data_IF_228815962314
#
_entry.id   IF_228815962314
#
_cell.length_a   1.000
_cell.length_b   1.000
_cell.length_c   1.000
_cell.angle_alpha   90.00
_cell.angle_beta   90.00
_cell.angle_gamma   90.00
#
_symmetry.space_group_name_H-M   'P 1'
#
loop_
_entity.id
_entity.type
_entity.pdbx_description
1 polymer ?
#
# COMPACT_ATOMS: atom_id res chain seq x y z
N UNK A 1 19.40 -20.30 -5.07
CA UNK A 1 18.15 -20.49 -3.93
C UNK A 1 16.60 -20.40 -4.25
N UNK A 2 16.28 -18.76 -3.66
CA UNK A 2 15.26 -18.34 -3.94
C UNK A 2 14.59 -17.99 -5.68
N UNK A 3 15.52 -17.66 -6.19
CA UNK A 3 15.26 -17.82 -7.66
C UNK A 3 14.67 -19.18 -8.33
N UNK A 4 15.66 -20.24 -7.76
CA UNK A 4 15.17 -21.42 -8.07
C UNK A 4 14.02 -21.92 -7.83
N UNK A 5 13.75 -21.63 -6.65
CA UNK A 5 12.51 -22.04 -5.71
C UNK A 5 11.63 -21.80 -6.28
N UNK A 6 11.48 -20.36 -6.75
CA UNK A 6 10.24 -19.54 -7.21
C UNK A 6 10.10 -19.93 -8.90
N UNK A 7 11.53 -20.22 -9.80
CA UNK A 7 11.53 -20.91 -10.85
C UNK A 7 10.14 -22.57 -10.49
N UNK A 8 10.60 -23.35 -9.58
CA UNK A 8 9.98 -24.52 -9.44
C UNK A 8 8.33 -24.07 -9.21
N UNK A 9 8.10 -23.19 -8.52
CA UNK A 9 7.00 -22.54 -8.08
C UNK A 9 6.15 -22.47 -9.94
N UNK A 10 6.63 -21.47 -10.65
CA UNK A 10 6.35 -21.30 -11.50
C UNK A 10 5.68 -22.68 -12.32
N UNK A 11 6.61 -23.26 -12.89
CA UNK A 11 6.59 -25.02 -13.79
C UNK A 11 5.26 -25.64 -12.73
N UNK A 12 5.67 -25.77 -11.45
CA UNK A 12 4.29 -26.18 -10.77
C UNK A 12 2.70 -25.70 -11.22
N UNK A 13 2.61 -24.55 -11.41
CA UNK A 13 1.25 -24.10 -11.36
C UNK A 13 1.09 -24.63 -12.51
N UNK A 14 2.30 -23.95 -13.72
CA UNK A 14 2.12 -24.23 -15.19
C UNK A 14 1.26 -25.80 -15.50
N UNK A 15 1.84 -26.44 -14.77
CA UNK A 15 1.71 -28.32 -14.97
C UNK A 15 0.17 -28.13 -14.32
N UNK A 16 -0.54 -27.18 -13.81
CA UNK A 16 -1.79 -28.00 -13.07
C UNK A 16 -2.95 -27.93 -14.05
N UNK A 17 -3.91 -29.17 -13.22
CA UNK A 17 -5.30 -28.66 -13.95
C UNK A 17 -6.30 -28.46 -13.53
N UNK A 18 -7.52 -28.16 -13.87
CA UNK A 18 -8.42 -27.36 -13.42
C UNK A 18 -9.19 -27.55 -12.07
N UNK A 19 -8.88 -28.98 -12.49
CA UNK A 19 -9.58 -29.53 -11.04
C UNK A 19 -8.49 -29.73 -9.82
N UNK A 20 -7.04 -29.78 -10.06
CA UNK A 20 -5.96 -29.04 -8.73
C UNK A 20 -5.71 -27.83 -8.37
N UNK A 21 -6.69 -26.74 -9.31
CA UNK A 21 -5.83 -25.55 -8.64
C UNK A 21 -6.76 -25.22 -7.46
N UNK A 22 -7.92 -25.54 -6.88
CA UNK A 22 -8.45 -25.58 -5.57
C UNK A 22 -7.13 -26.10 -4.37
N UNK A 23 -7.32 -27.19 -4.75
CA UNK A 23 -6.45 -27.99 -3.77
C UNK A 23 -5.26 -26.89 -3.42
N UNK A 24 -4.31 -26.85 -5.12
CA UNK A 24 -3.11 -26.11 -4.67
C UNK A 24 -3.19 -24.46 -4.08
N UNK A 25 -4.46 -24.14 -4.70
CA UNK A 25 -4.67 -22.61 -3.79
C UNK A 25 -4.33 -22.51 -2.42
N UNK A 26 -5.12 -23.90 -1.39
CA UNK A 26 -4.95 -23.96 0.22
C UNK A 26 -3.40 -24.57 0.66
N UNK A 27 -2.90 -24.88 -0.62
CA UNK A 27 -1.96 -25.46 0.28
C UNK A 27 -0.73 -24.28 0.05
N UNK A 28 -0.83 -23.29 -0.94
CA UNK A 28 -0.32 -22.22 -1.33
C UNK A 28 -0.60 -21.07 -0.35
N UNK A 29 -1.08 -20.57 0.39
CA UNK A 29 -2.20 -19.90 1.62
C UNK A 29 -0.79 -20.18 3.03
N UNK A 30 -0.55 -21.51 2.87
CA UNK A 30 0.68 -21.87 3.63
C UNK A 30 2.46 -21.80 2.97
N UNK A 31 2.26 -22.01 2.44
CA UNK A 31 4.11 -21.69 1.44
C UNK A 31 4.73 -20.66 1.77
N UNK A 32 5.26 -20.22 2.67
CA UNK A 32 5.94 -19.11 3.40
C UNK A 32 7.22 -19.29 2.76
N UNK A 33 7.54 -20.53 2.47
CA UNK A 33 9.52 -20.46 1.75
C UNK A 33 9.12 -19.74 0.06
N UNK A 34 8.07 -19.90 -0.02
CA UNK A 34 7.77 -19.21 -1.53
C UNK A 34 7.20 -18.10 -1.58
N UNK A 35 6.77 -17.66 -0.55
CA UNK A 35 6.09 -16.14 -0.07
C UNK A 35 7.65 -15.37 0.34
N UNK A 36 8.36 -15.71 1.03
CA UNK A 36 9.68 -15.00 1.49
C UNK A 36 10.50 -14.63 0.16
N UNK A 37 10.27 -16.26 -0.15
CA UNK A 37 10.99 -15.89 -2.05
C UNK A 37 11.15 -14.73 -2.62
N UNK A 38 9.56 -14.97 -3.02
CA UNK A 38 8.82 -14.00 -3.83
C UNK A 38 8.94 -12.26 -3.09
N UNK A 39 9.12 -12.03 -2.44
CA UNK A 39 9.00 -10.89 -1.36
C UNK A 39 10.63 -10.37 -1.39
N UNK A 40 11.40 -11.26 -1.32
CA UNK A 40 13.40 -10.80 -1.39
C UNK A 40 13.60 -10.38 -2.82
N UNK A 41 13.09 -11.22 -4.10
CA UNK A 41 12.87 -10.86 -5.61
C UNK A 41 12.78 -10.09 -5.47
N UNK A 42 11.19 -9.85 -5.31
CA UNK A 42 11.08 -8.65 -5.45
C UNK A 42 11.26 -7.05 -5.12
N UNK A 43 12.10 -7.48 -4.07
CA UNK A 43 12.88 -6.24 -3.05
C UNK A 43 13.94 -5.87 -3.59
N UNK A 44 14.50 -6.99 -4.34
CA UNK A 44 15.95 -6.57 -5.20
C UNK A 44 15.78 -7.14 -6.13
N UNK A 45 15.50 -7.11 -7.44
CA UNK A 45 15.48 -8.15 -8.47
C UNK A 45 16.31 -8.01 -9.23
N UNK A 46 17.50 -6.87 -9.35
CA UNK A 46 19.04 -7.20 -9.79
C UNK A 46 19.93 -7.88 -9.38
N UNK A 47 19.63 -8.50 -7.20
CA UNK A 47 20.53 -9.62 -7.41
C UNK A 47 20.32 -11.05 -8.19
N UNK A 48 19.60 -11.21 -8.58
CA UNK A 48 18.48 -12.71 -9.14
C UNK A 48 18.94 -12.33 -10.99
N UNK A 49 19.33 -13.66 -11.20
CA UNK A 49 20.03 -13.44 -12.73
C UNK A 49 19.31 -14.06 -13.84
N UNK A 50 18.17 -14.42 -13.08
CA UNK A 50 17.64 -15.18 -14.69
C UNK A 50 16.49 -13.71 -15.59
N UNK A 51 16.73 -13.69 -16.78
CA UNK A 51 16.02 -12.93 -17.75
C UNK A 51 14.76 -13.30 -17.81
N UNK A 52 13.80 -12.20 -16.89
CA UNK A 52 12.44 -12.43 -17.54
C UNK A 52 11.77 -12.97 -16.25
N UNK A 53 12.52 -13.13 -15.26
CA UNK A 53 11.56 -13.87 -13.75
C UNK A 53 10.73 -13.35 -12.92
N UNK A 54 10.89 -11.76 -13.06
CA UNK A 54 9.90 -10.71 -12.42
C UNK A 54 8.69 -11.10 -13.64
N UNK A 55 8.49 -11.38 -15.43
CA UNK A 55 7.84 -10.72 -15.92
C UNK A 55 6.79 -12.48 -15.57
N UNK A 56 7.54 -13.55 -15.34
CA UNK A 56 6.75 -14.81 -14.93
C UNK A 56 5.82 -14.78 -13.66
N UNK A 57 6.40 -14.20 -12.61
CA UNK A 57 6.13 -13.58 -11.63
C UNK A 57 5.02 -12.87 -11.70
N UNK A 58 4.95 -11.51 -12.72
CA UNK A 58 4.02 -11.14 -12.53
C UNK A 58 2.85 -11.75 -13.46
N UNK A 59 3.31 -12.65 -14.03
CA UNK A 59 1.56 -13.31 -14.95
C UNK A 59 1.65 -14.60 -14.22
N UNK A 60 1.91 -15.24 -13.67
CA UNK A 60 1.74 -16.20 -12.12
C UNK A 60 0.60 -15.17 -11.58
N UNK A 61 1.03 -14.40 -10.90
CA UNK A 61 0.18 -13.57 -9.90
C UNK A 61 -0.94 -13.09 -10.80
N UNK A 62 -1.14 -12.70 -12.02
CA UNK A 62 -2.26 -12.28 -12.73
C UNK A 62 -3.06 -13.42 -13.02
N UNK A 63 -2.86 -14.37 -12.81
CA UNK A 63 -3.21 -15.89 -13.38
C UNK A 63 -4.15 -16.18 -11.93
N UNK A 64 -3.72 -16.64 -10.95
CA UNK A 64 -3.66 -16.13 -9.64
C UNK A 64 -4.76 -15.65 -9.02
N UNK A 65 -4.93 -14.41 -9.47
CA UNK A 65 -5.90 -13.17 -9.21
C UNK A 65 -7.11 -13.07 -10.48
N UNK A 66 -7.19 -13.53 -11.39
CA UNK A 66 -8.26 -14.27 -12.22
C UNK A 66 -8.92 -15.65 -12.16
N UNK A 67 -7.87 -16.60 -11.22
CA UNK A 67 -8.62 -17.84 -10.74
C UNK A 67 -10.11 -17.94 -10.26
N UNK A 68 -10.24 -16.93 -9.70
CA UNK A 68 -11.53 -17.03 -9.17
C UNK A 68 -11.34 -17.66 -7.10
N UNK A 69 -10.34 -18.17 -7.58
CA UNK A 69 -10.02 -18.66 -6.07
C UNK A 69 -9.59 -17.91 -5.21
N UNK A 70 -10.15 -17.40 -3.81
CA UNK A 70 -10.30 -16.48 -2.93
C UNK A 70 -8.67 -16.73 -2.41
N UNK A 71 -8.05 -17.76 -2.08
CA UNK A 71 -6.96 -17.80 -1.47
C UNK A 71 -6.03 -17.40 -2.49
N UNK A 72 -5.89 -17.99 -3.96
CA UNK A 72 -4.77 -17.27 -4.84
C UNK A 72 -5.03 -15.64 -4.93
N UNK A 73 -6.25 -15.27 -4.86
CA UNK A 73 -6.38 -14.32 -4.51
C UNK A 73 -5.99 -13.07 -3.55
N UNK A 74 -5.79 -13.56 -2.25
CA UNK A 74 -4.92 -13.11 -1.46
C UNK A 74 -3.44 -13.09 -1.55
N UNK A 75 -3.31 -14.43 -1.74
CA UNK A 75 -1.61 -14.60 -1.74
C UNK A 75 -1.20 -13.45 -2.71
N UNK A 76 -2.35 -13.29 -4.30
CA UNK A 76 -1.54 -11.78 -4.91
C UNK A 76 -1.52 -10.72 -4.50
N UNK A 77 -2.34 -10.32 -3.68
CA UNK A 77 -2.64 -9.27 -3.21
C UNK A 77 -1.59 -8.62 -1.89
N UNK A 78 -0.91 -9.44 -1.50
CA UNK A 78 -0.16 -9.32 -0.57
C UNK A 78 1.48 -9.01 -0.77
N UNK A 79 1.21 -8.62 -2.51
CA UNK A 79 2.39 -8.26 -2.81
C UNK A 79 2.14 -7.06 -3.54
N UNK A 80 1.25 -6.75 -3.50
CA UNK A 80 1.26 -5.30 -3.76
C UNK A 80 1.97 -3.92 -3.46
N UNK A 81 2.16 -4.17 -2.42
CA UNK A 81 3.40 -2.98 -1.94
C UNK A 81 4.74 -3.21 -2.75
N UNK A 82 5.33 -4.85 -3.09
CA UNK A 82 6.66 -4.68 -3.20
C UNK A 82 6.60 -4.23 -4.44
N UNK A 83 5.44 -4.82 -5.69
CA UNK A 83 5.38 -4.12 -7.07
C UNK A 83 5.06 -3.23 -7.19
N UNK A 84 4.23 -2.28 -5.99
CA UNK A 84 4.25 -0.83 -6.38
C UNK A 84 5.59 0.05 -5.91
N UNK A 85 6.75 -0.25 -4.88
CA UNK A 85 7.63 0.27 -4.75
C UNK A 85 8.42 0.23 -5.77
N UNK A 86 8.45 -1.19 -6.56
CA UNK A 86 9.32 -1.76 -8.13
C UNK A 86 9.28 -0.68 -8.84
N UNK A 87 7.55 -0.83 -9.14
CA UNK A 87 7.46 0.33 -10.51
C UNK A 87 7.46 1.64 -9.96
N UNK A 88 7.36 2.29 -8.91
CA UNK A 88 8.08 3.75 -8.53
C UNK A 88 9.67 4.04 -8.52
N UNK A 89 10.85 3.08 -8.38
CA UNK A 89 11.92 3.11 -8.20
C UNK A 89 12.28 2.81 -9.86
N UNK A 90 11.48 1.98 -10.48
CA UNK A 90 12.38 1.17 -11.84
C UNK A 90 11.01 0.72 -12.99
N UNK A 91 11.13 2.06 -14.25
CA UNK A 91 10.11 2.41 -14.68
C UNK A 91 10.01 1.33 -15.69
N UNK A 92 11.01 0.58 -15.74
CA UNK A 92 11.71 -0.13 -16.90
C UNK A 92 10.76 -1.93 -17.20
N UNK A 93 10.49 -2.07 -15.87
CA UNK A 93 9.65 -3.50 -15.65
C UNK A 93 7.83 -3.16 -16.09
N UNK A 94 8.01 -3.45 -17.50
CA UNK A 94 6.79 -3.34 -17.97
C UNK A 94 5.36 -4.35 -17.25
N UNK A 95 6.01 -5.73 -17.00
CA UNK A 95 5.22 -6.61 -16.56
C UNK A 95 4.09 -6.05 -15.55
N UNK A 96 5.54 -5.42 -14.36
CA UNK A 96 4.92 -5.01 -12.96
C UNK A 96 3.97 -4.12 -13.20
N UNK A 97 4.34 -2.69 -14.45
CA UNK A 97 3.31 -1.93 -14.84
C UNK A 97 1.35 -2.77 -15.03
N UNK A 98 2.07 -3.52 -15.79
CA UNK A 98 0.62 -4.18 -16.55
C UNK A 98 -0.08 -4.56 -15.55
N UNK A 99 0.60 -5.71 -14.55
CA UNK A 99 -0.03 -6.40 -13.44
C UNK A 99 -0.70 -5.47 -12.37
N UNK A 100 0.02 -4.51 -11.99
CA UNK A 100 -0.66 -2.91 -11.20
C UNK A 100 -2.28 -2.41 -11.54
N UNK A 101 -1.85 -2.25 -13.23
CA UNK A 101 -3.32 -1.81 -13.90
C UNK A 101 -4.53 -2.95 -13.61
N UNK A 102 -3.79 -4.18 -13.91
CA UNK A 102 -4.73 -5.13 -14.02
C UNK A 102 -5.61 -5.40 -12.64
N UNK A 103 -4.67 -5.12 -11.53
CA UNK A 103 -4.79 -5.61 -10.32
C UNK A 103 -6.15 -4.43 -10.17
N UNK A 104 -5.39 -2.97 -10.10
CA UNK A 104 -6.43 -1.96 -10.01
C UNK A 104 -8.12 -1.75 -10.64
N UNK A 105 -7.56 -2.31 -11.74
CA UNK A 105 -9.11 -1.91 -12.52
C UNK A 105 -9.88 -3.03 -12.36
N UNK A 106 -9.36 -4.21 -12.17
CA UNK A 106 -10.14 -5.27 -11.58
C UNK A 106 -10.73 -5.44 -10.09
N UNK A 107 -10.55 -4.25 -9.54
CA UNK A 107 -11.02 -3.68 -8.11
C UNK A 107 -11.60 -2.58 -7.63
N UNK A 108 -11.36 -1.83 -8.78
CA UNK A 108 -12.41 -0.37 -9.01
C UNK A 108 -13.80 -0.58 -9.84
N UNK A 109 -14.33 -2.00 -10.56
CA UNK A 109 -15.36 -2.16 -10.82
C UNK A 109 -16.12 -3.60 -9.65
N UNK A 110 -17.25 -3.92 -9.81
CA UNK A 110 -18.11 -4.71 -9.20
C UNK A 110 -17.77 -5.97 -9.94
N UNK A 111 -18.22 -6.53 -9.96
CA UNK A 111 -19.27 -8.00 -10.61
C UNK A 111 -19.97 -7.76 -11.67
N UNK A 112 -20.92 -6.57 -11.66
CA UNK A 112 -21.73 -5.94 -12.55
C UNK A 112 -21.12 -5.42 -13.60
N UNK A 113 -19.85 -4.83 -13.69
CA UNK A 113 -19.29 -4.05 -14.12
C UNK A 113 -19.15 -2.50 -13.60
N UNK A 114 -19.99 -2.10 -12.63
CA UNK A 114 -20.35 -0.98 -12.22
C UNK A 114 -18.96 -0.83 -11.22
N UNK A 115 -19.25 0.91 -11.03
CA UNK A 115 -17.86 1.11 -10.28
C UNK A 115 -18.09 1.08 -9.03
N UNK A 116 -17.10 0.31 -8.31
CA UNK A 116 -16.93 0.61 -6.85
C UNK A 116 -16.74 1.72 -6.23
N UNK A 117 -18.07 2.01 -4.84
CA UNK A 117 -17.60 2.90 -4.38
C UNK A 117 -17.64 2.46 -2.78
N UNK A 118 -16.89 3.20 -1.82
CA UNK A 118 -17.33 2.55 -0.37
C UNK A 118 -17.47 3.80 0.11
N UNK A 119 -19.02 3.84 0.62
CA UNK A 119 -19.02 4.71 1.81
C UNK A 119 -19.59 4.50 2.80
N UNK A 120 -19.25 5.00 4.19
CA UNK A 120 -20.08 4.67 5.60
C UNK A 120 -20.18 6.36 5.54
N UNK A 121 -21.36 6.19 6.82
CA UNK A 121 -21.55 6.97 7.79
C UNK A 121 -21.06 7.67 9.14
N UNK A 122 -20.98 8.64 9.08
CA UNK A 122 -19.79 9.25 10.34
C UNK A 122 -21.17 8.86 11.60
N UNK A 123 -20.90 8.22 12.69
CA UNK A 123 -21.59 7.69 14.23
C UNK A 123 -21.44 9.37 14.60
N UNK A 124 -22.85 9.85 14.81
CA UNK A 124 -23.39 10.98 15.40
C UNK A 124 -23.93 10.43 17.47
N UNK A 125 -22.99 10.86 18.11
CA UNK A 125 -22.89 10.64 19.51
C UNK A 125 -24.90 10.83 20.23
N UNK A 126 -25.48 12.20 19.17
CA UNK A 126 -26.97 12.59 19.35
C UNK A 126 -27.60 11.26 19.09
N UNK A 127 -27.25 10.24 18.22
CA UNK A 127 -28.02 8.96 17.76
C UNK A 127 -27.86 8.16 18.91
N UNK A 128 -28.62 7.49 19.32
CA UNK A 128 -28.64 6.16 20.17
C UNK A 128 -27.80 4.74 19.00
N UNK A 129 -26.94 4.41 19.93
CA UNK A 129 -26.15 3.41 18.91
C UNK A 129 -26.64 2.16 19.87
N UNK A 130 -25.71 0.99 19.56
CA UNK A 130 -25.62 -0.06 20.19
C UNK A 130 -24.81 0.02 21.72
N UNK A 131 -24.09 0.85 21.36
CA UNK A 131 -23.18 1.20 22.83
C UNK A 131 -23.83 2.55 24.00
N UNK A 132 -24.75 3.62 23.53
CA UNK A 132 -25.22 4.31 24.16
C UNK A 132 -26.54 4.75 23.72
N UNK A 133 -27.40 5.39 24.95
CA UNK A 133 -28.43 5.48 24.52
C UNK A 133 -28.58 7.39 24.91
N UNK A 134 -28.85 7.72 23.53
CA UNK A 134 -28.98 9.27 23.72
C UNK A 134 -30.08 10.22 24.62
N UNK A 135 -30.70 9.41 24.68
CA UNK A 135 -31.41 9.97 26.28
C UNK A 135 -31.05 10.24 27.36
N UNK A 136 -30.32 9.65 27.93
CA UNK A 136 -29.35 9.51 29.26
C UNK A 136 -28.27 10.81 29.00
N UNK A 137 -27.93 11.28 27.61
CA UNK A 137 -26.62 12.41 27.77
C UNK A 137 -26.99 13.47 28.58
N UNK A 138 -26.28 14.73 28.84
CA UNK A 138 -26.61 15.83 29.15
C UNK A 138 -26.95 16.70 28.13
N UNK A 139 -27.99 17.64 28.12
CA UNK A 139 -28.73 18.37 27.23
C UNK A 139 -27.32 19.38 26.58
N UNK A 140 -26.56 19.67 27.02
CA UNK A 140 -25.25 19.91 26.06
C UNK A 140 -25.04 19.52 24.74
N UNK A 141 -25.07 18.18 25.24
CA UNK A 141 -24.51 17.12 23.67
C UNK A 141 -26.13 17.22 23.18
N UNK A 142 -27.23 16.89 23.09
CA UNK A 142 -28.49 17.11 22.45
C UNK A 142 -28.58 18.61 22.51
N UNK A 143 -28.58 19.90 22.56
CA UNK A 143 -28.04 21.06 22.08
C UNK A 143 -28.64 21.79 20.84
N UNK A 144 -28.91 22.45 20.22
CA UNK A 144 -29.22 22.35 18.59
C UNK A 144 -28.16 22.21 17.70
N UNK A 145 -26.89 22.72 18.48
CA UNK A 145 -25.45 22.67 17.17
C UNK A 145 -25.49 21.11 17.29
N UNK A 146 -25.97 20.24 18.26
CA UNK A 146 -25.76 18.56 17.78
C UNK A 146 -26.48 18.69 17.30
N UNK A 147 -28.09 18.88 16.83
CA UNK A 147 -28.87 17.90 16.00
C UNK A 147 -28.47 18.57 14.64
N UNK A 148 -28.00 19.83 13.99
CA UNK A 148 -27.45 20.09 13.42
C UNK A 148 -26.47 19.08 12.46
N UNK A 149 -25.33 18.85 13.53
CA UNK A 149 -24.25 18.28 13.45
C UNK A 149 -24.63 16.53 12.68
N UNK A 150 -25.93 16.16 13.98
CA UNK A 150 -26.64 14.84 13.52
C UNK A 150 -27.45 14.72 11.98
N UNK A 151 -28.16 15.93 11.80
CA UNK A 151 -28.40 16.13 10.46
C UNK A 151 -27.49 15.84 9.18
N UNK A 152 -26.01 16.65 9.66
CA UNK A 152 -25.42 16.44 8.51
C UNK A 152 -24.34 15.05 8.75
N UNK A 153 -24.18 14.94 9.98
CA UNK A 153 -23.84 12.90 10.07
C UNK A 153 -24.39 12.17 9.37
N UNK A 154 -26.33 11.93 9.49
CA UNK A 154 -27.16 11.33 9.07
C UNK A 154 -27.33 11.27 7.57
N UNK A 155 -26.64 12.52 7.01
CA UNK A 155 -27.34 12.60 5.54
C UNK A 155 -25.88 12.30 4.51
N UNK A 156 -25.12 12.62 5.14
CA UNK A 156 -23.95 12.80 4.65
C UNK A 156 -23.17 10.93 4.50
N UNK A 157 -22.92 10.82 3.22
CA UNK A 157 -22.10 9.57 3.57
C UNK A 157 -20.71 9.78 3.08
N UNK A 158 -19.50 9.71 3.84
CA UNK A 158 -18.10 9.87 3.29
C UNK A 158 -18.15 8.74 2.24
N UNK A 159 -17.96 9.15 1.04
CA UNK A 159 -17.89 8.24 0.10
C UNK A 159 -15.82 8.17 -0.16
N UNK A 160 -15.33 6.73 -0.76
CA UNK A 160 -13.77 6.53 -1.28
C UNK A 160 -14.65 6.26 -2.42
N UNK A 161 -14.58 6.81 -3.88
CA UNK A 161 -14.67 6.63 -5.31
C UNK A 161 -15.83 7.15 -5.47
N UNK A 162 -16.65 6.85 -6.51
CA UNK A 162 -16.04 5.57 -7.56
C UNK A 162 -15.13 6.31 -7.88
N UNK A 163 -13.53 5.62 -8.49
CA UNK A 163 -12.32 5.79 -8.97
C UNK A 163 -12.42 5.35 -10.82
N UNK A 164 -12.17 5.88 -11.37
CA UNK A 164 -11.94 5.51 -12.91
C UNK A 164 -11.03 4.47 -13.52
N UNK A 165 -11.25 3.41 -13.91
CA UNK A 165 -10.23 2.82 -14.66
C UNK A 165 -9.63 3.22 -15.83
N UNK A 166 -8.18 2.60 -16.10
CA UNK A 166 -6.89 3.29 -16.30
C UNK A 166 -6.20 2.00 -17.13
N UNK A 167 -6.21 2.61 -18.39
CA UNK A 167 -5.43 2.00 -19.41
C UNK A 167 -3.85 1.56 -18.93
N UNK A 168 -2.68 2.89 -18.79
CA UNK A 168 -1.84 2.72 -18.50
C UNK A 168 -1.71 3.87 -17.72
N UNK A 169 0.05 3.52 -16.84
CA UNK A 169 0.41 4.23 -16.25
C UNK A 169 0.70 5.34 -16.48
N UNK A 170 1.15 6.59 -16.22
CA UNK A 170 1.96 7.67 -16.90
C UNK A 170 2.08 8.38 -15.52
N UNK A 171 2.93 9.99 -15.77
CA UNK A 171 3.16 10.86 -14.53
C UNK A 171 2.30 10.89 -13.46
N UNK A 172 0.78 11.19 -14.22
CA UNK A 172 0.08 12.10 -13.60
C UNK A 172 -1.35 11.05 -12.77
N UNK A 173 -1.01 9.20 -13.43
CA UNK A 173 -2.31 8.92 -12.59
C UNK A 173 -2.00 8.07 -12.02
N UNK A 174 -0.40 7.61 -11.96
CA UNK A 174 0.28 6.50 -11.20
C UNK A 174 0.72 6.85 -9.61
N UNK A 175 0.37 8.00 -9.11
CA UNK A 175 0.50 8.19 -7.93
C UNK A 175 -1.14 7.90 -7.11
N UNK A 176 -2.25 7.90 -7.89
CA UNK A 176 -3.52 7.85 -7.66
C UNK A 176 -3.67 6.19 -7.64
N UNK A 177 -2.78 5.48 -8.80
CA UNK A 177 -3.37 4.13 -8.83
C UNK A 177 -2.69 3.77 -7.71
N UNK A 178 -1.36 3.72 -7.46
CA UNK A 178 -0.64 3.07 -6.13
C UNK A 178 -0.95 3.33 -5.01
N UNK A 179 -1.73 5.20 -4.68
CA UNK A 179 -2.31 4.75 -3.79
C UNK A 179 -3.77 3.92 -2.88
N UNK A 180 -4.91 4.05 -4.18
CA UNK A 180 -5.60 3.23 -4.37
C UNK A 180 -5.23 1.44 -3.95
N UNK A 181 -4.12 1.46 -4.76
CA UNK A 181 -3.67 -0.29 -4.28
C UNK A 181 -3.09 -0.10 -3.00
N UNK A 182 -2.60 0.44 -2.57
CA UNK A 182 -1.86 0.46 -1.13
C UNK A 182 -3.15 0.70 -0.16
N UNK A 183 -4.22 1.44 0.06
CA UNK A 183 -5.05 1.27 0.61
C UNK A 183 -6.35 -0.23 0.62
N UNK A 184 -6.30 -0.86 -0.61
CA UNK A 184 -6.96 -2.06 -0.71
C UNK A 184 -5.82 -3.22 0.06
N UNK A 185 -4.42 -2.95 -0.07
CA UNK A 185 -3.42 -3.68 0.82
C UNK A 185 -3.84 -3.69 2.31
N UNK A 186 -4.04 -2.54 2.97
CA UNK A 186 -4.31 -2.02 4.48
C UNK A 186 -5.51 -3.48 4.36
N UNK A 187 -6.59 -3.10 3.94
CA UNK A 187 -7.73 -4.20 4.27
C UNK A 187 -7.44 -5.43 4.65
N UNK A 188 -6.47 -6.31 3.50
CA UNK A 188 -6.07 -7.36 4.15
C UNK A 188 -4.93 -7.50 4.63
N UNK A 189 -4.45 -6.78 5.09
CA UNK A 189 -2.89 -6.26 6.07
C UNK A 189 -3.22 -7.46 7.10
N UNK A 190 -4.05 -8.10 7.68
CA UNK A 190 -3.87 -9.01 8.45
C UNK A 190 -3.87 -10.45 8.58
N UNK A 191 -4.00 -11.28 7.35
CA UNK A 191 -3.74 -12.06 6.78
C UNK A 191 -2.35 -11.92 5.86
N UNK A 192 -1.84 -11.14 6.10
CA UNK A 192 -0.31 -11.05 5.62
C UNK A 192 0.77 -11.71 6.11
N UNK A 193 1.58 -12.46 5.96
CA UNK A 193 2.76 -13.09 6.77
C UNK A 193 3.41 -12.09 7.38
N UNK A 194 4.36 -12.28 8.81
CA UNK A 194 4.92 -11.09 9.53
C UNK A 194 6.07 -10.67 8.40
N UNK A 195 7.27 -11.62 7.78
CA UNK A 195 8.03 -11.16 6.81
C UNK A 195 7.56 -10.46 5.78
N UNK A 196 6.39 -10.30 5.38
CA UNK A 196 5.65 -9.89 4.07
C UNK A 196 5.52 -7.85 4.44
N UNK A 197 5.06 -8.21 6.31
CA UNK A 197 4.94 -6.52 6.57
C UNK A 197 6.21 -5.98 6.95
N UNK A 198 7.33 -7.09 7.03
CA UNK A 198 8.78 -6.50 7.28
C UNK A 198 9.19 -5.44 5.85
N UNK A 199 9.42 -6.46 5.01
CA UNK A 199 9.73 -6.27 3.40
C UNK A 199 8.86 -4.60 3.57
N UNK A 200 7.42 -4.90 3.60
CA UNK A 200 6.57 -3.57 3.37
C UNK A 200 6.75 -2.65 4.14
N UNK A 201 7.44 -2.49 5.33
CA UNK A 201 8.27 -1.20 6.18
C UNK A 201 9.33 -1.10 5.92
N UNK A 202 10.11 -2.07 5.40
CA UNK A 202 11.48 -1.93 4.50
C UNK A 202 11.42 -0.78 3.07
N UNK A 203 10.48 -1.52 2.73
CA UNK A 203 10.02 -0.96 0.93
C UNK A 203 9.50 0.73 1.12
N UNK A 204 8.70 0.73 2.35
CA UNK A 204 8.41 2.50 2.86
C UNK A 204 9.50 3.35 3.00
N UNK A 205 10.08 2.98 3.71
CA UNK A 205 11.82 3.67 4.20
C UNK A 205 12.32 3.79 3.24
N UNK A 206 12.69 3.13 2.33
CA UNK A 206 13.65 2.68 0.98
C UNK A 206 12.94 4.12 -0.06
N UNK A 207 12.15 3.37 -0.04
CA UNK A 207 11.29 5.10 -1.03
C UNK A 207 10.95 6.26 -0.36
N UNK A 208 10.79 6.33 0.86
CA UNK A 208 11.01 7.96 1.07
C UNK A 208 11.86 8.70 1.52
N UNK A 209 13.02 7.71 1.67
CA UNK A 209 14.77 7.95 1.96
C UNK A 209 15.21 8.11 0.62
N UNK A 210 14.77 7.30 -0.44
CA UNK A 210 15.74 7.08 -1.85
C UNK A 210 15.96 8.68 -2.61
N UNK A 211 17.19 9.17 -3.02
CA UNK A 211 17.87 10.67 -3.19
C UNK A 211 17.68 11.52 -2.39
N UNK A 212 17.60 11.27 -0.91
CA UNK A 212 18.24 12.10 0.07
C UNK A 212 19.71 12.05 0.63
N UNK A 213 20.43 12.72 0.60
CA UNK A 213 21.70 12.42 1.12
C UNK A 213 21.20 12.48 2.81
N UNK A 214 21.18 11.34 3.05
CA UNK A 214 21.53 11.69 4.60
C UNK A 214 23.14 11.74 4.57
N UNK A 215 23.10 13.33 4.98
CA UNK A 215 24.17 14.11 5.83
C UNK A 215 24.71 13.04 6.37
N UNK A 216 25.37 12.09 6.89
CA UNK A 216 26.32 11.71 7.80
C UNK A 216 26.94 13.06 8.40
N UNK A 217 26.43 13.46 9.71
CA UNK A 217 26.75 14.32 10.62
C UNK A 217 28.17 14.70 10.81
N UNK A 218 29.37 14.04 10.16
CA UNK A 218 30.16 14.01 10.10
C UNK A 218 31.51 13.90 8.55
N UNK A 219 31.58 15.74 8.07
CA UNK A 219 32.17 16.33 7.44
C UNK A 219 32.07 17.67 6.89
N UNK A 220 32.06 18.55 7.61
CA UNK A 220 32.09 19.60 7.32
C UNK A 220 33.96 20.04 6.59
N UNK A 221 34.18 19.42 5.69
CA UNK A 221 35.52 19.37 4.32
C UNK A 221 35.03 20.62 3.83
N UNK A 222 35.05 21.56 3.87
CA UNK A 222 35.38 22.30 2.92
C UNK A 222 36.50 22.37 2.00
N UNK A 223 36.88 22.60 0.42
CA UNK A 223 37.51 22.07 -0.61
C UNK A 223 38.83 21.37 -0.15
N UNK A 224 38.51 19.99 -1.11
CA UNK A 224 39.48 20.14 -2.35
C UNK A 224 39.26 18.80 -3.05
N UNK A 225 39.30 18.70 -4.63
CA UNK A 225 39.70 17.69 -5.60
C UNK A 225 39.86 16.11 -4.83
N UNK A 226 39.42 14.91 -5.45
CA UNK A 226 39.62 14.15 -6.34
C UNK A 226 39.16 12.84 -6.40
N UNK A 227 38.94 12.55 -7.46
CA UNK A 227 37.92 11.03 -7.48
C UNK A 227 38.01 9.94 -6.46
N UNK A 228 37.43 9.36 -6.43
CA UNK A 228 37.23 8.20 -5.81
C UNK A 228 35.73 8.12 -5.65
N UNK A 229 34.82 6.50 -6.11
CA UNK A 229 33.58 6.35 -5.46
C UNK A 229 32.46 7.14 -5.70
N UNK A 230 32.18 7.32 -7.62
CA UNK A 230 30.67 7.50 -7.67
C UNK A 230 29.40 6.58 -6.55
N UNK A 231 28.93 7.13 -5.60
CA UNK A 231 27.45 6.76 -5.21
C UNK A 231 26.81 7.60 -5.66
N UNK A 232 26.63 6.67 -6.98
CA UNK A 232 25.39 6.74 -7.80
C UNK A 232 23.68 7.12 -6.60
N UNK A 233 23.92 8.39 -6.61
CA UNK A 233 22.20 8.86 -6.16
C UNK A 233 21.38 8.95 -6.82
N UNK A 234 20.66 7.71 -6.24
CA UNK A 234 19.14 6.56 -7.19
C UNK A 234 18.50 8.14 -6.85
N UNK A 235 18.13 8.53 -7.96
CA UNK A 235 17.04 9.46 -8.23
C UNK A 235 16.08 9.89 -6.91
N UNK A 236 15.47 10.82 -6.84
CA UNK A 236 14.64 10.83 -5.99
C UNK A 236 12.91 10.22 -6.01
N UNK A 237 12.59 9.33 -5.45
CA UNK A 237 11.15 8.98 -6.00
C UNK A 237 9.70 10.03 -5.88
N UNK A 238 9.45 10.15 -6.49
CA UNK A 238 8.50 11.26 -6.13
C UNK A 238 6.90 10.09 -4.95
N UNK A 239 6.81 11.46 -4.12
CA UNK A 239 5.79 10.53 -3.31
C UNK A 239 4.46 12.19 -3.03
N UNK A 240 3.43 11.20 -3.27
CA UNK A 240 2.55 12.44 -2.80
C UNK A 240 2.20 12.48 -1.68
N UNK A 241 1.08 13.44 -1.20
CA UNK A 241 0.72 13.76 -0.08
C UNK A 241 0.02 12.70 0.52
N UNK A 242 -1.08 12.27 -0.77
CA UNK A 242 -2.53 10.93 -0.12
C UNK A 242 -1.54 9.94 -0.44
N UNK A 243 -0.29 9.49 -0.81
CA UNK A 243 0.05 8.32 -0.91
C UNK A 243 0.71 7.69 0.67
N UNK A 244 2.00 9.10 0.96
CA UNK A 244 2.17 9.08 2.16
C UNK A 244 0.88 9.01 3.43
N UNK A 245 0.08 9.17 3.12
CA UNK A 245 -1.29 8.83 4.45
C UNK A 245 -1.52 7.67 4.38
N UNK A 246 -1.34 7.04 3.24
CA UNK A 246 -1.57 5.61 3.07
C UNK A 246 -0.46 4.65 3.60
N UNK A 247 0.85 5.15 3.40
CA UNK A 247 2.17 4.60 4.47
C UNK A 247 1.83 4.58 5.46
N UNK A 248 1.82 5.60 6.16
CA UNK A 248 1.24 6.13 7.50
C UNK A 248 0.12 4.83 8.15
N UNK A 249 -0.94 4.59 7.31
CA UNK A 249 -1.96 3.68 7.76
C UNK A 249 -1.31 1.99 7.84
N UNK A 250 -0.42 2.37 7.09
CA UNK A 250 0.14 0.61 6.86
C UNK A 250 1.40 0.54 7.70
N UNK A 251 2.15 1.85 8.57
CA UNK A 251 3.09 1.31 9.06
C UNK A 251 2.56 1.25 10.71
N UNK A 252 1.06 2.12 10.71
CA UNK A 252 0.76 1.63 12.21
C UNK A 252 -0.08 0.50 12.32
N UNK A 253 -0.71 0.32 11.09
CA UNK A 253 -1.30 -1.53 11.60
C UNK A 253 0.28 -2.45 11.65
N UNK A 254 1.28 -2.08 10.62
CA UNK A 254 2.50 -2.86 11.00
C UNK A 254 3.12 -2.90 12.60
N UNK A 255 2.92 -1.78 13.18
CA UNK A 255 3.34 -1.46 14.53
C UNK A 255 3.51 -2.49 15.24
N UNK A 256 1.96 -3.03 15.40
CA UNK A 256 1.46 -4.45 16.02
C UNK A 256 2.36 -5.71 15.78
N UNK A 257 2.82 -5.63 15.09
CA UNK A 257 3.58 -6.70 14.44
C UNK A 257 5.10 -6.91 14.16
N UNK A 258 5.28 -5.86 13.95
CA UNK A 258 6.71 -5.60 13.30
C UNK A 258 8.00 -4.26 13.94
N UNK A 259 6.72 -4.16 15.26
CA UNK A 259 7.12 -2.39 16.28
C UNK A 259 8.32 -1.96 14.89
N UNK A 260 9.92 -2.65 15.72
CA UNK A 260 11.16 -2.03 15.57
C UNK A 260 11.48 -1.29 13.60
N UNK A 261 10.74 -2.13 12.80
CA UNK A 261 10.30 -1.58 11.89
C UNK A 261 9.57 -0.17 11.50
N UNK A 262 8.64 -0.98 11.74
CA UNK A 262 7.67 0.14 11.90
C UNK A 262 7.88 1.63 12.25
N UNK A 263 8.64 2.02 13.48
CA UNK A 263 9.12 2.92 14.31
C UNK A 263 9.84 3.70 13.55
N UNK A 264 11.11 2.66 12.44
CA UNK A 264 12.10 3.32 11.78
C UNK A 264 11.28 3.78 10.60
N UNK A 265 10.75 2.84 9.93
CA UNK A 265 9.61 3.91 9.08
C UNK A 265 8.90 5.16 9.24
N UNK A 266 8.14 4.94 10.51
CA UNK A 266 7.69 6.11 11.11
C UNK A 266 8.53 7.76 10.97
N UNK A 267 9.69 7.12 11.66
CA UNK A 267 10.66 7.73 11.64
C UNK A 267 11.27 8.49 10.44
N UNK A 268 11.60 8.36 9.22
CA UNK A 268 11.64 8.19 7.80
C UNK A 268 10.39 9.07 7.27
N UNK A 269 9.26 8.46 7.13
CA UNK A 269 8.53 9.10 6.82
C UNK A 269 7.89 10.61 7.78
N UNK A 270 7.91 10.63 8.45
CA UNK A 270 7.60 12.21 9.10
C UNK A 270 9.27 12.79 8.32
N UNK A 271 10.46 12.77 8.36
CA UNK A 271 11.36 13.32 7.48
C UNK A 271 10.95 13.50 6.55
N UNK A 272 10.53 12.73 5.53
CA UNK A 272 9.92 12.96 4.54
C UNK A 272 9.13 14.06 4.17
N UNK A 273 7.86 13.91 5.03
CA UNK A 273 6.81 14.78 5.20
C UNK A 273 7.31 16.40 5.94
N UNK A 274 8.15 16.53 6.76
CA UNK A 274 8.95 17.89 7.25
C UNK A 274 9.52 18.67 6.15
N UNK A 275 10.36 17.43 4.95
CA UNK A 275 11.01 17.92 4.00
C UNK A 275 10.46 18.75 3.19
N UNK A 276 9.52 17.65 2.22
CA UNK A 276 8.53 18.17 1.48
C UNK A 276 6.96 19.24 2.05
N UNK A 277 7.18 20.04 3.09
CA UNK A 277 6.16 20.74 3.69
C UNK A 277 4.77 20.24 3.69
N UNK A 278 4.44 19.05 3.68
CA UNK A 278 3.22 18.21 3.79
C UNK A 278 2.33 18.35 4.90
N UNK A 279 1.87 19.77 5.03
CA UNK A 279 0.61 19.92 6.07
C UNK A 279 -0.54 18.54 6.30
N UNK A 280 -0.10 17.58 6.92
CA UNK A 280 -1.46 16.63 7.76
C UNK A 280 -2.20 17.74 7.66
N UNK A 281 -3.28 17.53 7.19
CA UNK A 281 -4.57 18.67 7.01
C UNK A 281 -4.77 18.94 8.48
N UNK A 282 -4.24 19.81 9.40
CA UNK A 282 -4.81 20.15 10.34
C UNK A 282 -5.95 21.09 9.70
N UNK A 283 -7.26 20.45 9.64
CA UNK A 283 -8.55 21.62 9.77
C UNK A 283 -8.29 22.13 11.26
N UNK A 284 -7.41 23.13 10.87
CA UNK A 284 -7.60 24.36 12.03
C UNK A 284 -9.51 24.51 12.28
N UNK A 285 -9.28 24.36 13.26
CA UNK A 285 -10.80 24.15 14.35
C UNK A 285 -10.12 25.79 14.38
N UNK A 286 -10.16 27.18 13.43
CA UNK A 286 -10.54 28.46 13.93
C UNK A 286 -11.81 28.19 15.16
N UNK A 287 -10.95 28.56 15.82
CA UNK A 287 -11.91 29.28 17.33
C UNK A 287 -12.38 30.70 16.93
N UNK A 288 -12.96 31.04 15.76
CA UNK A 288 -14.05 31.83 15.23
C UNK A 288 -15.21 31.20 15.35
N UNK A 289 -15.68 31.54 16.24
CA UNK A 289 -17.28 30.85 16.84
C UNK A 289 -17.28 30.95 17.47
N UNK A 290 -16.97 31.38 19.10
CA UNK A 290 -17.23 31.89 20.02
C UNK A 290 -17.37 33.25 20.33
N UNK A 291 -18.44 33.84 19.81
CA UNK A 291 -18.97 34.93 20.62
C UNK A 291 -20.64 34.14 21.01
#
# INVERSE_FOLDING_TARGET
MADTLVLDWLDEFESLTESEIHTYSTEQEHNHEVMIALYSILYDPHKYKPDNLIDGICQQLLNFYRSGEPHLKKFTMQFIPSLAFLHLTDKSQTSVQTLLVSLYNLEVIDSKGQPRTVSFRIPSIAQSSIYHDSSTLESAFTAQNSLRRWEECNSKLISWGPLPQVECLNAQNRQRVVTALMFLYTRQMADVIQQGIEFTCRGISRIVTQGFSMSSVSNRSSCASDSSLQHSSLPRVPVSGPLLIELCHLIYHAAERCAAMAIQALHDVIQRASYECYAGKKKELTTENLY
#
